data_IF_790622724994
#
_entry.id   IF_790622724994
#
_cell.length_a   1.000
_cell.length_b   1.000
_cell.length_c   1.000
_cell.angle_alpha   90.00
_cell.angle_beta   90.00
_cell.angle_gamma   90.00
#
_symmetry.space_group_name_H-M   'P 1'
#
loop_
_entity.id
_entity.type
_entity.pdbx_description
1 polymer ?
#
# COMPACT_ATOMS: atom_id res chain seq x y z
N UNK A 1 23.64 24.35 30.50
CA UNK A 1 23.27 23.54 31.14
C UNK A 1 22.24 23.14 30.24
N UNK A 2 22.41 22.30 28.72
CA UNK A 2 21.49 22.13 27.56
C UNK A 2 22.13 21.13 27.07
N UNK A 3 23.18 19.91 27.66
CA UNK A 3 23.34 19.06 26.97
C UNK A 3 23.06 17.83 26.87
N UNK A 4 22.47 17.31 28.42
CA UNK A 4 22.47 16.27 29.04
C UNK A 4 21.50 15.25 28.45
N UNK A 5 20.14 16.06 28.18
CA UNK A 5 19.19 15.66 27.90
C UNK A 5 19.29 14.53 26.48
N UNK A 6 19.79 15.11 25.29
CA UNK A 6 19.75 14.35 24.26
C UNK A 6 20.55 13.21 24.18
N UNK A 7 22.04 13.31 24.99
CA UNK A 7 22.64 12.16 24.93
C UNK A 7 22.23 10.80 25.37
N UNK A 8 21.11 10.58 26.50
CA UNK A 8 20.75 9.85 27.28
C UNK A 8 19.16 9.25 26.67
N UNK A 9 18.91 10.04 25.60
CA UNK A 9 17.13 9.81 24.78
C UNK A 9 18.26 8.35 23.32
N UNK A 10 19.18 9.20 23.08
CA UNK A 10 19.94 8.55 21.65
C UNK A 10 20.61 7.50 22.08
N UNK A 11 21.30 7.13 23.49
CA UNK A 11 22.10 5.96 24.13
C UNK A 11 20.71 4.91 24.06
N UNK A 12 19.66 5.69 24.89
CA UNK A 12 18.94 3.88 25.24
C UNK A 12 18.45 3.47 24.15
N UNK A 13 17.71 4.04 23.11
CA UNK A 13 17.34 3.42 21.50
C UNK A 13 18.84 2.78 20.84
N UNK A 14 19.46 3.29 20.91
CA UNK A 14 20.58 2.32 20.23
C UNK A 14 21.34 0.94 20.36
N UNK A 15 21.17 1.20 22.00
CA UNK A 15 21.66 0.05 22.76
C UNK A 15 20.41 -0.78 22.83
N UNK A 16 18.80 -0.82 22.71
CA UNK A 16 17.57 -1.47 22.56
C UNK A 16 17.73 -2.48 21.26
N UNK A 17 18.09 -1.54 20.05
CA UNK A 17 18.65 -1.97 18.58
C UNK A 17 18.78 -2.99 18.19
N UNK A 18 20.50 -2.68 19.13
CA UNK A 18 21.36 -3.90 19.32
C UNK A 18 20.96 -5.53 20.21
N UNK A 19 20.15 -5.24 20.59
CA UNK A 19 19.96 -6.70 21.54
C UNK A 19 18.82 -7.37 20.95
N UNK A 20 17.83 -6.48 20.22
CA UNK A 20 16.86 -7.11 19.64
C UNK A 20 17.18 -7.56 18.18
N UNK A 21 18.52 -7.59 17.58
CA UNK A 21 19.01 -8.00 16.55
C UNK A 21 19.36 -9.83 16.77
N UNK A 22 20.06 -9.85 18.10
CA UNK A 22 20.28 -11.29 18.48
C UNK A 22 19.16 -12.18 19.39
N UNK A 23 18.32 -11.22 19.51
CA UNK A 23 16.95 -11.92 20.18
C UNK A 23 16.12 -12.33 19.17
N UNK A 24 15.91 -11.78 18.30
CA UNK A 24 14.77 -12.51 16.73
C UNK A 24 15.72 -13.76 16.94
N UNK A 25 16.54 -14.22 16.10
CA UNK A 25 17.19 -15.35 15.95
C UNK A 25 17.25 -16.44 16.67
N UNK A 26 17.72 -15.84 18.12
CA UNK A 26 18.26 -16.88 19.17
C UNK A 26 15.98 -16.98 20.01
N UNK A 27 15.51 -16.43 19.51
CA UNK A 27 13.95 -16.56 20.30
C UNK A 27 13.13 -17.40 19.20
N UNK A 28 13.68 -17.09 18.15
CA UNK A 28 12.81 -18.29 16.62
C UNK A 28 13.59 -19.36 16.90
N UNK A 29 14.78 -19.63 17.10
CA UNK A 29 15.84 -20.99 17.47
C UNK A 29 14.18 -21.74 18.65
N UNK A 30 14.88 -21.02 19.66
CA UNK A 30 14.27 -21.69 21.06
C UNK A 30 12.14 -22.00 20.90
N UNK A 31 11.62 -20.87 20.15
CA UNK A 31 10.66 -21.30 19.89
C UNK A 31 10.08 -22.53 18.89
N UNK A 32 10.82 -22.49 17.69
CA UNK A 32 10.80 -23.73 17.08
C UNK A 32 11.49 -25.04 17.81
N UNK A 33 12.16 -25.35 19.10
CA UNK A 33 12.60 -26.29 19.30
C UNK A 33 11.92 -26.59 20.60
N UNK A 34 10.81 -25.45 21.37
CA UNK A 34 10.04 -25.70 22.10
C UNK A 34 8.48 -26.86 21.59
N UNK A 35 8.16 -25.77 20.01
CA UNK A 35 6.91 -26.26 19.42
C UNK A 35 7.09 -27.55 18.80
N UNK A 36 8.34 -28.07 18.52
CA UNK A 36 8.69 -29.57 18.20
C UNK A 36 8.66 -30.64 19.27
N UNK A 37 9.64 -30.41 20.29
CA UNK A 37 9.56 -31.48 21.83
C UNK A 37 8.21 -31.02 22.54
N UNK A 38 7.46 -29.93 22.48
CA UNK A 38 6.30 -29.68 23.46
C UNK A 38 5.10 -29.98 23.21
N UNK A 39 5.09 -28.62 21.73
CA UNK A 39 4.19 -28.63 20.54
C UNK A 39 3.42 -29.65 19.67
N UNK A 40 3.85 -30.41 20.13
CA UNK A 40 3.73 -31.59 19.01
C UNK A 40 3.32 -31.21 16.88
N UNK A 41 4.55 -30.23 16.83
CA UNK A 41 4.78 -29.91 15.72
C UNK A 41 5.58 -31.08 15.12
N UNK A 42 5.36 -31.01 13.78
CA UNK A 42 6.20 -31.59 12.34
C UNK A 42 7.45 -30.56 12.68
N UNK A 43 8.63 -31.22 12.62
CA UNK A 43 9.83 -30.92 12.10
C UNK A 43 10.02 -29.35 11.22
N UNK A 44 9.19 -29.66 10.17
CA UNK A 44 9.14 -28.50 8.97
C UNK A 44 7.77 -27.50 9.64
N UNK A 45 6.78 -27.68 10.40
CA UNK A 45 5.64 -26.84 10.85
C UNK A 45 6.69 -25.85 11.55
N UNK A 46 7.62 -26.62 12.42
CA UNK A 46 8.59 -25.94 13.76
C UNK A 46 8.69 -25.04 13.27
N UNK A 47 9.77 -25.53 11.86
CA UNK A 47 10.96 -24.05 11.58
C UNK A 47 10.15 -23.18 10.86
N UNK A 48 9.46 -23.90 10.30
CA UNK A 48 8.52 -22.23 9.51
C UNK A 48 8.06 -21.12 10.61
N UNK A 49 7.35 -21.98 12.04
CA UNK A 49 6.98 -21.14 13.02
C UNK A 49 7.89 -20.30 13.43
N UNK A 50 9.59 -20.52 13.33
CA UNK A 50 10.60 -19.86 14.06
C UNK A 50 10.89 -19.24 12.94
N UNK A 51 11.15 -19.26 11.46
CA UNK A 51 11.20 -17.84 10.40
C UNK A 51 10.24 -17.13 10.42
N UNK A 52 8.70 -17.14 10.88
CA UNK A 52 7.74 -16.61 10.84
C UNK A 52 8.30 -15.71 12.13
N UNK A 53 8.35 -16.09 13.06
CA UNK A 53 8.73 -15.24 14.62
C UNK A 53 9.63 -14.31 14.20
N UNK A 54 11.10 -14.99 13.87
CA UNK A 54 12.04 -13.93 13.48
C UNK A 54 11.49 -13.22 12.37
N UNK A 55 10.70 -13.51 11.63
CA UNK A 55 10.63 -11.98 10.57
C UNK A 55 9.73 -11.24 11.32
N UNK A 56 8.23 -11.42 12.00
CA UNK A 56 7.41 -10.73 12.50
C UNK A 56 8.29 -9.93 13.47
N UNK A 57 9.20 -10.57 14.39
CA UNK A 57 10.03 -9.98 15.41
C UNK A 57 10.72 -8.42 15.18
N UNK A 58 10.98 -8.40 13.99
CA UNK A 58 11.74 -7.53 13.22
C UNK A 58 11.01 -6.77 12.75
N UNK A 59 9.68 -7.12 11.80
CA UNK A 59 8.87 -5.99 11.16
C UNK A 59 7.96 -5.28 12.65
N UNK A 60 7.91 -5.74 13.42
CA UNK A 60 6.75 -5.20 14.80
C UNK A 60 8.32 -3.98 15.24
N UNK A 61 9.46 -4.49 15.53
CA UNK A 61 10.60 -4.15 16.73
C UNK A 61 11.50 -2.76 15.55
N UNK A 62 11.26 -2.94 13.90
CA UNK A 62 12.10 -2.53 13.16
C UNK A 62 13.42 -2.76 13.50
N UNK A 63 13.84 -3.41 14.12
CA UNK A 63 15.45 -3.85 14.19
C UNK A 63 16.39 -3.45 13.17
N UNK A 64 16.00 -4.23 12.02
CA UNK A 64 16.55 -4.05 10.43
C UNK A 64 15.55 -3.23 9.66
N UNK A 65 15.65 -2.50 8.60
CA UNK A 65 14.61 -2.15 7.73
C UNK A 65 13.96 -3.11 7.33
N UNK A 66 12.91 -2.73 7.12
CA UNK A 66 11.76 -4.02 6.93
C UNK A 66 11.50 -4.81 5.70
N UNK A 67 12.43 -4.05 4.78
CA UNK A 67 12.90 -5.07 3.16
C UNK A 67 14.02 -5.66 3.56
N UNK A 68 14.62 -5.65 4.46
CA UNK A 68 16.13 -6.33 5.27
C UNK A 68 15.43 -8.09 5.84
N UNK A 69 14.48 -7.44 6.80
CA UNK A 69 13.90 -8.43 7.42
C UNK A 69 12.69 -9.35 6.64
N UNK A 70 12.30 -9.11 5.51
CA UNK A 70 11.34 -9.76 4.83
C UNK A 70 12.17 -10.21 3.77
N UNK A 71 13.88 -10.39 3.59
CA UNK A 71 14.49 -11.44 2.95
C UNK A 71 14.58 -12.57 4.27
N UNK A 72 14.28 -12.79 5.32
CA UNK A 72 14.56 -14.11 6.09
C UNK A 72 13.86 -15.23 5.34
N UNK A 73 12.35 -15.28 4.76
CA UNK A 73 11.39 -16.25 4.35
C UNK A 73 12.47 -16.58 3.27
N UNK A 74 12.75 -15.70 2.29
CA UNK A 74 13.50 -15.99 1.05
C UNK A 74 14.70 -16.81 0.93
N UNK A 75 15.35 -16.60 2.25
CA UNK A 75 16.66 -17.40 2.32
C UNK A 75 16.53 -18.67 3.07
N UNK A 76 15.93 -18.42 4.15
CA UNK A 76 15.59 -19.18 5.25
C UNK A 76 14.39 -20.72 4.96
N UNK A 77 13.34 -20.33 3.97
CA UNK A 77 12.45 -21.36 3.81
C UNK A 77 13.06 -22.33 2.86
N UNK A 78 13.82 -22.14 2.31
CA UNK A 78 14.77 -23.13 1.26
C UNK A 78 15.96 -23.75 1.64
N UNK A 79 16.78 -22.91 2.54
CA UNK A 79 17.32 -23.81 3.24
C UNK A 79 17.38 -24.74 4.30
N UNK A 80 15.90 -24.45 4.73
CA UNK A 80 15.31 -26.02 5.16
C UNK A 80 14.30 -26.67 4.76
N UNK A 81 14.60 -26.48 3.44
CA UNK A 81 13.95 -27.56 2.87
C UNK A 81 12.39 -27.86 2.69
N UNK A 82 11.57 -25.99 2.94
CA UNK A 82 10.51 -26.42 3.44
C UNK A 82 9.64 -26.10 2.24
N UNK A 83 10.58 -24.84 1.42
CA UNK A 83 10.05 -24.58 0.13
C UNK A 83 10.93 -24.71 -0.55
N UNK A 84 10.64 -24.80 -2.04
CA UNK A 84 11.77 -25.07 -3.27
C UNK A 84 12.56 -23.52 -3.58
N UNK A 85 13.35 -23.11 -4.19
CA UNK A 85 13.36 -22.01 -4.77
C UNK A 85 13.04 -21.41 -5.42
N UNK A 86 12.26 -22.54 -6.74
CA UNK A 86 11.33 -22.22 -7.82
C UNK A 86 10.02 -21.63 -7.08
N UNK A 87 9.53 -22.15 -5.99
CA UNK A 87 8.41 -21.70 -5.01
C UNK A 87 8.18 -19.94 -5.13
N UNK A 88 9.62 -20.18 -4.41
CA UNK A 88 10.28 -18.66 -3.82
C UNK A 88 9.98 -17.65 -4.74
N UNK A 89 10.83 -17.62 -6.01
CA UNK A 89 10.56 -17.09 -7.28
C UNK A 89 9.26 -16.86 -7.48
N UNK A 90 8.77 -17.71 -7.59
CA UNK A 90 6.89 -17.95 -8.23
C UNK A 90 6.42 -16.64 -7.41
N UNK A 91 6.42 -16.74 -6.32
CA UNK A 91 5.78 -16.01 -4.95
C UNK A 91 6.31 -14.49 -5.17
N UNK A 92 7.47 -14.15 -5.62
CA UNK A 92 7.99 -12.76 -5.33
C UNK A 92 7.89 -12.08 -7.09
N UNK A 93 7.33 -13.26 -7.79
CA UNK A 93 6.62 -12.70 -9.62
C UNK A 93 5.70 -13.02 -9.62
N UNK A 94 4.85 -13.34 -8.24
CA UNK A 94 3.43 -13.62 -8.21
C UNK A 94 2.71 -12.53 -8.87
N UNK A 95 1.60 -12.87 -9.57
CA UNK A 95 0.88 -11.63 -10.42
C UNK A 95 0.30 -10.34 -9.50
N UNK A 96 -0.36 -10.73 -8.66
CA UNK A 96 -0.34 -9.09 -7.47
C UNK A 96 0.83 -8.48 -7.38
N UNK A 97 1.99 -8.86 -7.10
CA UNK A 97 3.72 -8.63 -6.97
C UNK A 97 3.41 -7.28 -7.84
N UNK A 98 3.37 -8.30 -9.18
CA UNK A 98 3.86 -7.58 -10.71
C UNK A 98 2.98 -6.30 -10.92
N UNK A 99 1.58 -6.61 -10.15
CA UNK A 99 0.21 -5.23 -10.56
C UNK A 99 0.89 -3.99 -9.46
N UNK A 100 1.26 -4.59 -8.42
CA UNK A 100 1.57 -3.77 -7.12
C UNK A 100 3.30 -2.99 -7.87
N UNK A 101 4.26 -3.47 -8.71
CA UNK A 101 5.28 -3.13 -9.41
C UNK A 101 4.61 -1.81 -10.38
N UNK A 102 3.78 -2.43 -11.17
CA UNK A 102 2.64 -1.64 -12.07
C UNK A 102 2.22 -0.33 -11.55
N UNK A 103 1.64 -0.45 -10.59
CA UNK A 103 0.69 0.40 -9.88
C UNK A 103 1.51 1.57 -9.57
N UNK A 104 2.67 1.31 -8.66
CA UNK A 104 3.67 2.29 -8.65
C UNK A 104 4.43 2.80 -9.49
N UNK A 105 5.03 2.02 -10.32
CA UNK A 105 5.35 2.96 -12.03
C UNK A 105 4.20 3.71 -11.91
N UNK A 106 3.21 3.32 -12.53
CA UNK A 106 1.61 4.54 -12.69
C UNK A 106 2.05 5.74 -11.95
N UNK A 107 1.52 5.48 -10.53
CA UNK A 107 1.86 6.35 -10.09
C UNK A 107 3.06 7.35 -9.73
N UNK A 108 4.43 7.15 -10.00
CA UNK A 108 5.51 7.62 -10.63
C UNK A 108 5.18 8.51 -11.51
N UNK A 109 4.52 8.72 -12.64
CA UNK A 109 4.39 8.75 -13.92
C UNK A 109 3.20 10.22 -13.43
N UNK A 110 2.40 9.54 -12.57
CA UNK A 110 1.40 11.02 -12.18
C UNK A 110 2.33 11.82 -11.27
N UNK A 111 3.16 11.30 -10.29
CA UNK A 111 3.61 12.30 -9.41
C UNK A 111 4.37 13.34 -10.52
N UNK A 112 5.71 12.80 -11.56
CA UNK A 112 6.74 13.39 -12.42
C UNK A 112 5.84 14.38 -12.67
N UNK A 113 4.76 14.04 -13.57
CA UNK A 113 3.65 15.00 -14.84
C UNK A 113 3.29 15.79 -13.91
N UNK A 114 3.09 16.12 -12.47
CA UNK A 114 2.29 17.15 -11.79
C UNK A 114 0.31 17.08 -11.96
N UNK A 115 -0.14 16.09 -12.66
CA UNK A 115 -1.35 16.00 -12.95
C UNK A 115 -2.38 15.77 -11.59
N UNK A 116 -1.80 14.88 -10.62
CA UNK A 116 -1.88 14.95 -9.40
C UNK A 116 -2.43 16.14 -8.46
N UNK A 117 -1.17 17.22 -8.25
CA UNK A 117 -1.68 18.61 -7.81
C UNK A 117 -2.63 19.15 -8.22
N UNK A 118 -2.78 18.56 -9.79
CA UNK A 118 -3.80 19.94 -10.31
C UNK A 118 -4.91 19.67 -9.78
N UNK A 119 -5.49 17.39 -9.73
CA UNK A 119 -6.59 17.51 -10.15
C UNK A 119 -6.95 17.60 -8.36
N UNK A 120 -5.98 17.55 -7.06
CA UNK A 120 -6.03 17.61 -5.82
C UNK A 120 -6.80 19.38 -5.73
N UNK A 121 -6.24 20.45 -6.37
CA UNK A 121 -6.50 21.37 -6.60
C UNK A 121 -8.14 21.61 -7.38
N UNK A 122 -8.41 21.31 -8.04
CA UNK A 122 -9.43 20.91 -8.45
C UNK A 122 -10.87 20.60 -7.85
N UNK A 123 -10.36 19.27 -7.48
CA UNK A 123 -11.18 18.87 -5.88
C UNK A 123 -11.75 19.35 -4.63
N UNK A 124 -10.79 19.79 -4.07
CA UNK A 124 -10.92 20.86 -2.71
C UNK A 124 -11.53 22.38 -3.91
N UNK A 125 -11.48 22.68 -5.07
CA UNK A 125 -12.26 23.93 -4.90
C UNK A 125 -13.52 23.79 -5.26
N UNK A 126 -13.81 22.65 -5.60
CA UNK A 126 -15.21 21.69 -6.49
C UNK A 126 -15.93 21.72 -5.28
N UNK A 127 -15.49 22.01 -3.54
CA UNK A 127 -16.15 21.55 -2.40
C UNK A 127 -17.24 23.15 -1.82
N UNK A 128 -18.29 22.73 -1.47
CA UNK A 128 -18.94 23.92 -0.91
C UNK A 128 -18.43 24.94 -0.24
N UNK A 129 -18.85 26.00 -0.09
CA UNK A 129 -17.79 26.99 1.28
C UNK A 129 -18.46 26.40 2.84
N UNK A 130 -17.20 26.73 3.31
CA UNK A 130 -17.38 26.52 4.55
C UNK A 130 -16.28 25.23 5.08
N UNK A 131 -15.86 26.00 6.47
CA UNK A 131 -14.82 24.73 7.37
C UNK A 131 -15.29 23.36 6.62
N UNK A 132 -16.13 23.39 7.66
CA UNK A 132 -16.78 21.67 7.79
C UNK A 132 -16.03 21.16 6.22
N UNK A 133 -16.67 21.70 5.05
CA UNK A 133 -17.09 21.30 3.88
C UNK A 133 -15.58 21.18 3.28
N UNK A 134 -14.63 22.15 3.88
CA UNK A 134 -13.33 22.35 3.09
C UNK A 134 -12.34 20.67 4.10
N UNK A 135 -12.81 20.52 5.08
CA UNK A 135 -12.32 19.43 5.59
C UNK A 135 -12.68 17.85 4.50
N UNK A 136 -13.72 18.07 4.68
CA UNK A 136 -14.32 17.05 3.57
C UNK A 136 -13.84 16.83 2.13
N UNK A 137 -13.65 18.07 1.84
CA UNK A 137 -13.05 18.20 0.32
C UNK A 137 -11.65 18.07 0.63
N UNK A 138 -10.86 18.38 0.88
CA UNK A 138 -9.57 17.72 1.54
C UNK A 138 -9.68 16.15 1.90
N UNK A 139 -10.25 15.78 2.68
CA UNK A 139 -10.24 14.09 2.81
C UNK A 139 -10.90 13.26 1.35
N UNK A 140 -11.68 13.91 0.93
CA UNK A 140 -12.47 13.47 0.05
C UNK A 140 -11.31 13.43 -1.41
N UNK A 141 -10.91 14.74 -1.60
CA UNK A 141 -9.52 14.17 -2.51
C UNK A 141 -8.25 13.44 -2.36
N UNK A 142 -7.84 13.30 -0.73
CA UNK A 142 -7.11 12.52 -0.20
C UNK A 142 -7.48 10.95 -0.60
N UNK A 143 -8.74 11.15 -0.19
CA UNK A 143 -8.98 9.64 -0.40
C UNK A 143 -8.97 9.31 -1.84
N UNK A 144 -9.29 10.05 -2.72
CA UNK A 144 -9.51 9.66 -4.00
C UNK A 144 -8.40 9.56 -4.64
N UNK A 145 -7.32 10.18 -4.13
CA UNK A 145 -5.57 10.37 -4.71
C UNK A 145 -4.88 8.80 -4.12
N UNK A 146 -5.28 8.52 -3.14
CA UNK A 146 -4.65 7.80 -2.34
C UNK A 146 -5.57 6.05 -3.07
N UNK A 147 -6.36 5.87 -3.43
CA UNK A 147 -6.48 4.86 -4.29
C UNK A 147 -5.18 4.64 -5.50
N UNK A 148 -5.15 5.81 -5.99
CA UNK A 148 -4.11 5.50 -7.16
C UNK A 148 -2.64 5.62 -6.72
N UNK A 149 -2.50 6.25 -5.72
CA UNK A 149 -1.01 6.65 -5.14
C UNK A 149 -0.70 6.88 -3.96
N UNK A 150 0.92 6.02 -3.63
CA UNK A 150 0.75 5.88 -2.25
C UNK A 150 0.53 7.03 -1.45
N UNK A 151 0.03 6.24 0.07
CA UNK A 151 -0.83 6.87 1.34
C UNK A 151 0.63 8.19 1.54
N UNK A 152 1.54 7.44 1.72
CA UNK A 152 2.91 8.70 1.88
C UNK A 152 2.64 9.82 0.61
N UNK A 153 3.07 9.68 -0.25
CA UNK A 153 3.12 10.62 -1.30
C UNK A 153 1.86 11.44 -1.47
N UNK A 154 0.59 11.20 -0.98
CA UNK A 154 -0.59 11.70 -1.43
C UNK A 154 -0.60 12.93 -0.03
N UNK A 155 -0.50 12.40 1.40
CA UNK A 155 -0.23 12.72 2.30
C UNK A 155 0.72 13.89 2.51
N UNK A 156 1.85 13.82 1.93
CA UNK A 156 2.91 14.40 1.94
C UNK A 156 2.80 15.77 0.56
N UNK A 157 1.73 15.52 -0.74
CA UNK A 157 1.15 16.66 -1.62
C UNK A 157 0.29 17.17 -0.93
N UNK A 158 -0.41 16.65 -0.20
CA UNK A 158 -1.58 17.38 0.51
C UNK A 158 -1.18 18.37 1.98
N UNK A 159 -0.36 17.57 2.95
CA UNK A 159 0.06 18.68 3.70
C UNK A 159 0.66 20.21 3.22
N UNK A 160 1.60 20.34 2.66
CA UNK A 160 1.55 22.02 1.94
C UNK A 160 0.51 22.92 1.96
N UNK A 161 -0.95 22.20 1.41
CA UNK A 161 -1.86 22.76 0.65
C UNK A 161 -2.85 23.31 1.79
N UNK A 162 -2.38 21.97 2.84
CA UNK A 162 -3.21 22.15 4.11
C UNK A 162 -2.89 23.54 5.33
N UNK A 163 -1.10 22.90 5.31
CA UNK A 163 -1.12 24.51 5.75
C UNK A 163 -1.37 25.63 5.22
N UNK A 164 -1.00 26.14 4.33
CA UNK A 164 -1.46 27.14 3.30
C UNK A 164 -2.86 27.33 3.86
N UNK A 165 -3.44 26.65 3.67
CA UNK A 165 -5.05 26.88 4.37
C UNK A 165 -5.43 27.58 5.96
N UNK A 166 -4.00 26.56 6.62
CA UNK A 166 -4.17 26.80 8.13
C UNK A 166 -3.70 28.27 8.54
N UNK A 167 -2.72 28.57 7.45
CA UNK A 167 -2.03 29.79 8.34
C UNK A 167 -2.66 31.11 7.51
N UNK A 168 -3.63 30.97 6.36
CA UNK A 168 -4.71 32.09 5.78
C UNK A 168 -6.03 32.13 6.55
N UNK A 169 -6.20 30.96 7.87
CA UNK A 169 -7.33 30.80 8.28
C UNK A 169 -7.71 31.67 9.70
N UNK A 170 -8.62 32.55 10.38
CA UNK A 170 -8.93 32.83 11.61
C UNK A 170 -8.98 31.51 12.72
N UNK A 171 -9.67 31.06 12.11
CA UNK A 171 -10.01 29.67 12.56
C UNK A 171 -9.42 28.66 13.05
N UNK A 172 -8.61 28.85 14.62
CA UNK A 172 -7.41 27.94 14.85
C UNK A 172 -8.06 26.14 15.37
N UNK A 173 -9.18 25.83 15.33
CA UNK A 173 -10.07 24.80 15.29
C UNK A 173 -10.22 24.14 14.11
N UNK A 174 -9.75 24.34 13.34
CA UNK A 174 -9.61 24.00 11.82
C UNK A 174 -8.19 22.81 11.50
N UNK A 175 -7.23 23.33 12.28
CA UNK A 175 -5.67 22.99 12.18
C UNK A 175 -6.05 20.93 12.19
N UNK A 176 -6.22 21.17 13.52
CA UNK A 176 -6.17 19.39 13.90
C UNK A 176 -6.84 18.57 13.20
N UNK A 177 -8.38 18.79 12.69
CA UNK A 177 -8.99 18.21 12.35
C UNK A 177 -8.94 18.29 10.53
N UNK A 178 -7.91 18.92 10.08
CA UNK A 178 -7.86 18.94 8.36
C UNK A 178 -6.33 18.10 8.50
N UNK A 179 -5.41 18.50 9.80
CA UNK A 179 -4.19 17.42 9.11
C UNK A 179 -4.48 16.12 9.46
N UNK A 180 -5.28 15.63 10.47
CA UNK A 180 -5.61 14.29 11.00
C UNK A 180 -6.49 14.13 9.90
N UNK A 181 -7.68 14.90 9.32
CA UNK A 181 -8.60 14.18 8.06
C UNK A 181 -8.21 14.09 6.79
N UNK A 182 -6.81 14.54 6.74
CA UNK A 182 -5.44 13.99 5.05
C UNK A 182 -4.77 13.01 6.06
N UNK A 183 -4.48 12.75 6.41
CA UNK A 183 -4.18 10.92 7.51
C UNK A 183 -4.95 9.80 7.38
N UNK A 184 -6.05 10.15 8.09
CA UNK A 184 -6.96 9.53 7.52
C UNK A 184 -7.01 9.03 6.50
N UNK A 185 -7.70 10.11 5.89
CA UNK A 185 -8.24 9.78 4.31
C UNK A 185 -7.37 9.32 3.49
N UNK A 186 -5.92 9.17 3.92
CA UNK A 186 -4.79 9.07 3.05
C UNK A 186 -5.34 7.13 3.19
N UNK A 187 -5.18 6.62 4.44
CA UNK A 187 -4.76 5.33 4.64
C UNK A 187 -6.62 4.21 4.08
N UNK A 188 -7.92 5.41 4.46
CA UNK A 188 -8.82 4.65 4.19
C UNK A 188 -8.58 4.83 2.64
N UNK A 189 -8.62 5.83 2.08
CA UNK A 189 -8.24 5.47 0.73
C UNK A 189 -7.59 4.60 0.14
N UNK A 190 -6.31 4.32 0.26
CA UNK A 190 -5.59 2.81 -0.19
C UNK A 190 -6.33 1.69 -0.36
N UNK A 191 -7.61 1.76 0.64
CA UNK A 191 -8.76 0.44 0.57
C UNK A 191 -9.54 0.49 -0.85
N UNK A 192 -9.68 1.56 -1.47
CA UNK A 192 -10.78 1.50 -2.26
C UNK A 192 -10.17 0.91 -3.45
N UNK A 193 -8.71 0.80 -4.05
CA UNK A 193 -8.46 -0.16 -5.36
C UNK A 193 -7.16 -0.72 -4.77
N UNK A 194 -7.25 -2.01 -5.94
CA UNK A 194 -6.43 -3.08 -5.07
C UNK A 194 -4.51 -2.42 -5.14
N UNK A 195 -4.25 -1.60 -5.75
CA UNK A 195 -3.01 -0.88 -5.80
C UNK A 195 -2.72 0.36 -4.71
N UNK A 196 -4.25 0.65 -4.47
CA UNK A 196 -4.03 1.71 -3.35
C UNK A 196 -2.93 1.81 -2.04
N UNK A 197 -3.00 0.39 -1.27
CA UNK A 197 -2.01 -0.04 -0.48
C UNK A 197 -1.20 -1.53 -0.32
N UNK A 198 -0.51 -2.15 -0.37
CA UNK A 198 -0.24 -3.25 -0.47
C UNK A 198 -0.80 -4.33 0.35
N UNK A 199 -1.41 -4.48 2.01
CA UNK A 199 -1.81 -5.41 2.35
C UNK A 199 -3.69 -5.65 1.57
N UNK A 200 -4.14 -5.17 0.37
CA UNK A 200 -5.30 -5.07 -0.17
C UNK A 200 -4.69 -6.56 -1.01
N UNK A 201 -3.43 -6.63 -1.46
CA UNK A 201 -3.02 -7.36 -2.77
C UNK A 201 -2.51 -9.13 -1.76
N UNK A 202 -2.29 -8.09 -0.57
CA UNK A 202 -2.06 -9.79 0.32
C UNK A 202 -3.28 -10.57 0.40
N UNK A 203 -4.42 -9.70 0.96
CA UNK A 203 -5.67 -10.49 1.03
C UNK A 203 -6.37 -10.78 -0.17
N UNK A 204 -5.89 -10.48 -1.06
CA UNK A 204 -6.42 -11.14 -2.45
C UNK A 204 -5.64 -12.27 -2.78
N UNK A 205 -4.53 -12.40 -2.20
CA UNK A 205 -3.83 -13.64 -2.61
C UNK A 205 -4.08 -14.42 -1.35
N UNK A 206 -4.54 -14.45 -0.21
CA UNK A 206 -4.81 -14.98 0.40
C UNK A 206 -6.58 -15.68 0.44
N UNK A 207 -7.18 -14.65 -0.14
CA UNK A 207 -8.33 -15.01 -0.29
C UNK A 207 -8.50 -16.25 -1.86
N UNK A 208 -7.87 -16.46 -2.08
CA UNK A 208 -7.40 -17.33 -3.57
C UNK A 208 -6.93 -18.48 -2.86
N UNK A 209 -5.86 -18.27 -1.95
CA UNK A 209 -5.30 -19.86 -1.10
C UNK A 209 -6.29 -20.39 -0.30
N UNK A 210 -7.05 -19.62 0.37
CA UNK A 210 -8.58 -20.15 1.07
C UNK A 210 -9.27 -21.20 0.27
N UNK A 211 -9.34 -21.60 -1.35
CA UNK A 211 -10.21 -22.02 -2.54
C UNK A 211 -11.27 -21.11 -2.99
N UNK A 212 -11.44 -19.94 -2.48
CA UNK A 212 -11.99 -18.83 -3.45
C UNK A 212 -11.83 -18.54 -4.57
N UNK A 213 -12.56 -18.16 -5.51
CA UNK A 213 -12.37 -17.32 -6.82
C UNK A 213 -11.51 -16.43 -6.63
N UNK A 214 -10.63 -16.31 -7.59
CA UNK A 214 -9.66 -15.14 -7.96
C UNK A 214 -10.50 -13.71 -8.01
N UNK A 215 -10.10 -12.87 -6.56
CA UNK A 215 -10.91 -11.66 -7.17
C UNK A 215 -9.94 -10.49 -8.20
N UNK A 216 -10.65 -10.06 -9.32
CA UNK A 216 -10.36 -9.09 -10.17
C UNK A 216 -9.78 -7.89 -9.38
N UNK A 217 -9.45 -6.34 -10.28
CA UNK A 217 -9.80 -5.26 -9.91
C UNK A 217 -11.22 -4.62 -9.76
N UNK A 218 -11.73 -5.26 -10.26
CA UNK A 218 -13.01 -4.44 -9.94
C UNK A 218 -14.09 -5.46 -9.14
N UNK A 219 -13.87 -6.45 -9.17
CA UNK A 219 -14.56 -7.50 -8.02
C UNK A 219 -13.72 -6.43 -6.46
N UNK A 220 -12.47 -6.46 -6.44
CA UNK A 220 -12.07 -5.68 -5.06
C UNK A 220 -12.72 -3.65 -5.27
N UNK A 221 -13.14 -3.40 -6.08
CA UNK A 221 -13.86 -2.31 -6.12
C UNK A 221 -15.10 -1.78 -5.74
N UNK A 222 -16.06 -3.13 -6.01
CA UNK A 222 -17.24 -2.96 -5.66
C UNK A 222 -17.56 -3.27 -4.12
N UNK A 223 -16.74 -3.66 -3.39
CA UNK A 223 -16.21 -3.47 -1.71
C UNK A 223 -15.42 -2.49 -1.47
N UNK A 224 -14.37 -2.00 -1.83
CA UNK A 224 -13.43 -1.25 -1.12
C UNK A 224 -13.97 0.50 -1.83
N UNK A 225 -14.49 0.65 -2.42
CA UNK A 225 -14.97 1.89 -2.89
C UNK A 225 -16.34 2.16 -1.85
N UNK A 226 -17.35 1.27 -1.51
CA UNK A 226 -18.30 1.65 -0.42
C UNK A 226 -17.29 1.81 0.90
N UNK A 227 -16.36 1.14 1.26
CA UNK A 227 -15.72 0.91 2.54
C UNK A 227 -15.27 2.74 2.63
N UNK A 228 -14.20 2.83 1.66
CA UNK A 228 -13.62 3.84 1.79
C UNK A 228 -14.57 5.07 1.19
N UNK A 229 -15.78 5.12 0.70
CA UNK A 229 -16.68 6.11 1.20
C UNK A 229 -17.11 6.58 2.86
N UNK A 230 -17.49 5.36 3.10
CA UNK A 230 -18.48 5.22 4.45
C UNK A 230 -17.57 6.34 5.49
N UNK A 231 -16.62 5.30 5.30
CA UNK A 231 -15.63 5.28 6.41
C UNK A 231 -14.72 6.88 6.44
N UNK A 232 -14.51 7.36 5.39
CA UNK A 232 -14.35 8.61 4.60
C UNK A 232 -15.09 9.93 5.37
N UNK A 233 -16.56 9.25 5.10
CA UNK A 233 -18.03 10.16 5.46
C UNK A 233 -17.98 10.52 6.91
N UNK A 234 -17.68 8.91 7.85
CA UNK A 234 -17.85 8.37 9.43
C UNK A 234 -16.66 9.43 10.37
N UNK A 235 -15.27 9.66 9.80
CA UNK A 235 -14.29 10.18 9.91
C UNK A 235 -14.46 11.76 10.18
N UNK A 236 -15.29 11.99 8.72
CA UNK A 236 -15.07 13.68 8.30
C UNK A 236 -16.75 14.02 9.36
N UNK A 237 -16.96 13.27 9.66
CA UNK A 237 -18.47 13.81 10.55
C UNK A 237 -17.52 13.61 12.16
N UNK A 238 -17.10 12.84 12.36
CA UNK A 238 -16.37 13.20 13.54
C UNK A 238 -15.72 14.12 13.73
N UNK A 239 -14.66 14.27 13.02
CA UNK A 239 -13.66 15.53 13.03
C UNK A 239 -14.59 17.18 12.64
N UNK A 240 -15.73 16.81 12.21
CA UNK A 240 -15.67 18.53 11.49
C UNK A 240 -16.93 18.57 12.89
N UNK A 241 -17.22 17.76 13.89
CA UNK A 241 -18.61 18.69 14.91
C UNK A 241 -17.75 19.57 15.76
N UNK A 242 -16.58 19.25 15.74
CA UNK A 242 -15.71 20.43 16.94
C UNK A 242 -15.64 21.61 15.93
N UNK A 243 -15.73 22.12 14.42
CA UNK A 243 -15.51 22.90 14.03
C UNK A 243 -16.91 23.70 13.40
N UNK A 244 -16.93 24.90 13.05
CA UNK A 244 -17.56 25.94 12.82
C UNK A 244 -17.37 26.76 12.30
N UNK A 245 -17.40 27.39 10.98
CA UNK A 245 -17.15 28.84 10.66
C UNK A 245 -17.22 28.43 8.94
N UNK A 246 -17.39 29.56 8.49
CA UNK A 246 -17.71 30.34 7.00
C UNK A 246 -16.35 30.45 6.40
N UNK A 247 -15.36 30.73 6.97
CA UNK A 247 -14.10 31.25 6.25
C UNK A 247 -13.90 30.96 4.73
N UNK A 248 -13.84 31.53 3.69
CA UNK A 248 -13.73 31.53 2.34
C UNK A 248 -11.98 31.69 2.10
N UNK A 249 -11.64 30.55 2.12
CA UNK A 249 -10.21 30.18 2.16
C UNK A 249 -9.80 30.35 0.64
N UNK A 250 -8.46 31.13 0.02
CA UNK A 250 -8.52 31.35 -0.91
C UNK A 250 -6.92 30.22 -1.47
N UNK A 251 -7.43 29.30 -2.57
CA UNK A 251 -6.80 27.89 -3.08
C UNK A 251 -5.92 28.71 -4.02
N UNK A 252 -4.59 28.03 -3.79
CA UNK A 252 -3.67 28.58 -5.39
C UNK A 252 -4.15 28.03 -6.64
N UNK A 253 -3.78 29.17 -7.12
CA UNK A 253 -4.33 29.12 -8.64
C UNK A 253 -3.62 28.44 -9.31
N UNK A 254 -3.78 27.06 -10.25
CA UNK A 254 -3.28 26.28 -11.22
C UNK A 254 -3.35 26.49 -12.72
N UNK A 255 -2.26 27.28 -13.09
CA UNK A 255 -2.81 27.78 -14.69
C UNK A 255 -3.29 26.57 -15.31
N UNK A 256 -3.04 27.37 -16.72
CA UNK A 256 -3.05 26.19 -18.22
C UNK A 256 -2.54 24.71 -17.48
N UNK A 257 -3.41 23.70 -18.39
CA UNK A 257 -2.91 22.61 -18.16
C UNK A 257 -2.02 22.45 -19.11
N UNK A 258 -0.75 21.49 -18.67
CA UNK A 258 0.38 21.08 -19.49
C UNK A 258 -0.27 19.74 -19.67
N UNK A 259 0.91 20.21 -21.74
CA UNK A 259 0.92 18.11 -22.19
C UNK A 259 0.94 17.13 -21.18
N UNK A 260 2.04 17.36 -20.88
CA UNK A 260 2.63 15.87 -19.94
C UNK A 260 1.46 15.96 -18.83
N UNK A 261 0.74 16.82 -18.10
CA UNK A 261 -0.59 16.22 -17.37
C UNK A 261 -1.33 15.38 -17.87
N UNK A 262 -2.22 16.08 -19.33
CA UNK A 262 -3.03 15.75 -19.87
C UNK A 262 -2.86 14.05 -20.34
N UNK A 263 -1.57 14.24 -21.15
CA UNK A 263 -1.42 12.61 -21.82
C UNK A 263 -1.02 12.00 -20.37
N UNK A 264 -0.25 12.08 -19.71
CA UNK A 264 -0.48 11.21 -18.42
C UNK A 264 -2.05 10.42 -17.88
N UNK A 265 -2.79 11.78 -17.17
CA UNK A 265 -3.95 11.23 -17.30
C UNK A 265 -4.59 10.32 -18.14
N UNK A 266 -4.73 10.27 -19.72
CA UNK A 266 -5.19 10.23 -20.91
C UNK A 266 -4.91 8.47 -20.65
N UNK A 267 -3.38 7.95 -20.31
CA UNK A 267 -2.92 6.72 -20.32
C UNK A 267 -3.54 6.40 -19.26
N UNK A 268 -3.75 7.24 -17.81
CA UNK A 268 -4.22 6.61 -16.52
C UNK A 268 -5.55 6.33 -16.38
N UNK A 269 -6.20 7.09 -17.14
CA UNK A 269 -8.09 6.58 -17.30
C UNK A 269 -8.06 5.50 -18.38
N UNK A 270 -7.34 5.35 -18.99
CA UNK A 270 -6.76 3.93 -20.26
C UNK A 270 -7.06 3.10 -19.60
N UNK A 271 -5.71 3.16 -18.34
CA UNK A 271 -5.30 1.77 -17.67
C UNK A 271 -6.25 1.47 -16.88
N UNK A 272 -7.12 2.30 -15.66
CA UNK A 272 -8.06 1.98 -14.82
C UNK A 272 -9.71 1.64 -15.97
N UNK A 273 -9.55 2.00 -16.96
CA UNK A 273 -11.29 1.48 -17.78
C UNK A 273 -10.81 0.10 -18.24
N UNK A 274 -9.25 -0.41 -18.59
CA UNK A 274 -8.93 -1.70 -19.00
C UNK A 274 -8.82 -2.48 -17.73
N UNK A 275 -8.82 -2.23 -16.51
CA UNK A 275 -8.89 -2.45 -15.80
C UNK A 275 -10.40 -2.96 -15.03
N UNK A 276 -11.34 -2.06 -14.96
CA UNK A 276 -11.98 -2.21 -14.92
C UNK A 276 -13.12 -2.92 -15.90
N UNK A 277 -12.69 -2.98 -16.98
CA UNK A 277 -13.80 -3.88 -18.43
C UNK A 277 -13.22 -4.97 -18.62
N UNK A 278 -12.47 -5.47 -17.86
CA UNK A 278 -10.92 -6.60 -17.94
C UNK A 278 -11.93 -8.14 -18.69
N UNK A 279 -12.97 -8.14 -16.99
CA UNK A 279 -13.53 -9.21 -17.09
C UNK A 279 -15.32 -8.85 -17.41
N UNK A 280 -15.87 -7.66 -17.23
CA UNK A 280 -17.19 -7.12 -17.02
C UNK A 280 -17.52 -6.17 -18.02
N UNK A 281 -18.45 -5.92 -18.33
CA UNK A 281 -19.60 -6.71 -18.58
C UNK A 281 -19.36 -7.67 -19.69
N UNK A 282 -19.88 -9.01 -19.68
CA UNK A 282 -20.32 -9.48 -20.53
C UNK A 282 -19.16 -10.40 -21.17
N UNK A 283 -18.19 -10.83 -20.15
CA UNK A 283 -16.74 -11.60 -20.74
C UNK A 283 -15.65 -10.37 -20.27
N UNK A 284 -16.12 -8.86 -20.45
CA UNK A 284 -14.63 -7.95 -20.92
C UNK A 284 -14.22 -8.30 -22.14
N UNK A 285 -13.42 -7.08 -21.82
CA UNK A 285 -12.33 -7.25 -23.45
C UNK A 285 -11.31 -8.47 -23.41
N UNK A 286 -11.20 -9.33 -22.03
CA UNK A 286 -10.54 -10.49 -22.48
C UNK A 286 -11.22 -11.51 -23.02
N UNK A 287 -12.16 -11.53 -22.88
CA UNK A 287 -12.93 -12.94 -23.74
C UNK A 287 -13.21 -12.16 -25.33
N UNK A 288 -13.34 -10.76 -25.65
CA UNK A 288 -13.89 -10.65 -26.69
C UNK A 288 -12.56 -10.11 -27.48
N UNK A 289 -11.53 -10.10 -26.99
CA UNK A 289 -10.45 -10.33 -28.04
C UNK A 289 -9.31 -11.73 -27.71
N UNK A 290 -10.42 -12.96 -27.11
CA UNK A 290 -9.42 -13.95 -27.51
C UNK A 290 -7.96 -14.39 -26.21
N UNK A 291 -7.89 -13.31 -25.24
CA UNK A 291 -6.88 -13.27 -24.38
C UNK A 291 -6.80 -13.87 -23.04
N UNK A 292 -7.31 -15.27 -23.02
CA UNK A 292 -7.09 -15.67 -21.72
C UNK A 292 -6.51 -16.01 -20.81
N UNK A 293 -5.14 -15.43 -20.82
CA UNK A 293 -3.84 -15.32 -19.85
C UNK A 293 -3.65 -13.80 -19.76
N UNK A 294 -4.40 -12.95 -20.05
CA UNK A 294 -4.47 -11.11 -19.56
C UNK A 294 -5.05 -10.86 -18.45
N UNK A 295 -3.78 -10.49 -17.36
CA UNK A 295 -4.43 -10.70 -16.16
C UNK A 295 -3.95 -8.35 -15.73
N UNK A 296 -4.84 -7.85 -14.79
CA UNK A 296 -3.85 -6.78 -14.42
C UNK A 296 -2.47 -6.42 -14.69
N UNK A 297 -1.27 -6.93 -13.93
CA UNK A 297 -0.80 -6.83 -13.96
C UNK A 297 0.00 -5.98 -15.69
N UNK A 298 -0.85 -7.42 -16.53
CA UNK A 298 0.00 -7.10 -17.95
C UNK A 298 -0.59 -5.65 -18.46
N UNK A 299 -1.82 -5.14 -17.75
CA UNK A 299 -2.61 -4.28 -18.47
C UNK A 299 -1.61 -2.84 -17.66
N UNK A 300 -1.32 -3.26 -16.90
CA UNK A 300 -0.83 -1.58 -16.03
C UNK A 300 1.20 -1.87 -16.56
N UNK A 301 1.59 -3.06 -17.19
CA UNK A 301 2.84 -3.19 -17.86
C UNK A 301 2.86 -2.08 -19.35
N UNK A 302 1.66 -2.50 -19.80
CA UNK A 302 0.95 -2.22 -21.08
C UNK A 302 1.46 -0.50 -21.25
N UNK A 303 0.76 -0.23 -20.32
CA UNK A 303 0.55 1.35 -20.08
C UNK A 303 1.73 2.20 -19.83
N UNK A 304 2.64 1.73 -18.64
CA UNK A 304 3.89 1.26 -18.08
C UNK A 304 4.90 1.51 -19.38
N UNK A 305 4.51 0.88 -20.03
CA UNK A 305 5.54 0.91 -21.87
C UNK A 305 5.08 2.39 -22.21
N UNK A 306 3.91 2.39 -22.55
CA UNK A 306 3.21 3.80 -23.23
C UNK A 306 3.77 4.98 -22.45
N UNK A 307 3.84 4.93 -21.26
CA UNK A 307 4.62 6.21 -21.04
C UNK A 307 5.82 5.87 -20.72
N UNK A 308 6.62 5.41 -20.83
CA UNK A 308 8.60 5.18 -21.80
C UNK A 308 8.37 5.88 -23.05
N UNK A 309 7.35 5.32 -23.65
CA UNK A 309 7.48 5.71 -25.14
C UNK A 309 7.04 7.12 -25.46
N UNK A 310 5.68 7.61 -24.71
CA UNK A 310 5.44 8.87 -25.16
C UNK A 310 6.34 10.12 -24.77
N UNK A 311 6.26 10.78 -25.50
CA UNK A 311 7.19 12.56 -24.95
C UNK A 311 6.16 13.34 -23.81
N UNK A 312 6.72 13.96 -23.11
CA UNK A 312 6.21 14.70 -22.20
C UNK A 312 5.03 16.00 -22.89
N UNK A 313 5.96 16.33 -24.17
CA UNK A 313 5.41 17.89 -24.86
C UNK A 313 6.02 18.67 -24.64
N UNK A 314 6.80 19.07 -23.38
CA UNK A 314 7.18 20.27 -22.97
C UNK A 314 8.84 20.41 -23.09
N UNK A 315 9.49 19.58 -23.24
CA UNK A 315 11.09 19.49 -23.54
C UNK A 315 11.58 18.38 -24.61
N UNK A 316 12.29 18.96 -25.56
CA UNK A 316 12.29 17.88 -26.38
C UNK A 316 13.46 16.65 -25.61
N UNK A 317 13.01 15.63 -26.61
CA UNK A 317 13.73 14.08 -25.98
C UNK A 317 12.87 13.76 -24.49
N UNK A 318 12.10 14.36 -23.60
CA UNK A 318 11.69 13.85 -22.93
C UNK A 318 10.85 13.51 -23.10
N UNK A 319 10.25 12.45 -21.99
CA UNK A 319 9.19 10.94 -21.76
C UNK A 319 8.60 11.47 -20.50
N UNK A 320 7.09 11.49 -20.76
CA UNK A 320 6.22 11.07 -19.63
C UNK A 320 6.70 9.92 -18.36
N UNK A 321 7.27 9.19 -18.54
CA UNK A 321 8.22 8.49 -17.67
C UNK A 321 9.69 8.52 -18.24
N UNK A 322 10.45 8.40 -16.92
CA UNK A 322 11.84 7.97 -17.49
C UNK A 322 12.60 7.27 -16.53
N UNK A 323 13.22 6.09 -16.55
CA UNK A 323 14.17 5.65 -15.61
C UNK A 323 14.39 5.61 -14.41
N UNK A 324 14.98 7.52 -14.30
CA UNK A 324 15.43 7.81 -12.79
C UNK A 324 14.55 8.07 -12.09
N UNK A 325 12.94 8.66 -12.89
CA UNK A 325 11.77 8.55 -12.06
C UNK A 325 11.76 7.11 -11.30
N UNK A 326 11.71 6.06 -12.29
CA UNK A 326 10.97 4.74 -12.35
C UNK A 326 11.90 4.09 -11.68
N UNK A 327 13.02 4.31 -11.11
CA UNK A 327 13.68 3.93 -9.89
C UNK A 327 13.60 4.66 -8.28
N UNK A 328 12.58 5.09 -7.97
CA UNK A 328 12.43 5.94 -6.86
C UNK A 328 10.86 5.24 -6.36
N UNK A 329 10.61 4.36 -7.05
CA UNK A 329 9.57 3.38 -6.82
C UNK A 329 9.99 2.58 -5.14
N UNK A 330 8.94 2.12 -3.90
CA UNK A 330 9.44 1.76 -2.88
C UNK A 330 9.54 0.39 -3.34
N UNK A 331 10.78 -0.09 -3.87
CA UNK A 331 10.97 -1.21 -4.14
C UNK A 331 11.01 -2.37 -2.23
N UNK A 332 11.31 -1.68 -1.62
CA UNK A 332 11.26 -2.58 -0.18
C UNK A 332 9.61 -2.96 -0.51
N UNK A 333 8.79 -2.43 -0.61
CA UNK A 333 7.21 -2.49 -0.04
C UNK A 333 7.04 -4.14 -1.26
N UNK A 334 8.03 -4.25 -2.78
CA UNK A 334 7.43 -5.93 -3.33
C UNK A 334 8.26 -6.73 -2.80
N UNK A 335 9.37 -6.71 -2.24
CA UNK A 335 9.98 -7.66 -1.30
C UNK A 335 9.13 -7.91 -0.08
N UNK A 336 8.60 -6.86 0.61
CA UNK A 336 7.99 -7.14 1.81
C UNK A 336 6.34 -7.88 1.40
N UNK A 337 5.67 -7.57 0.40
CA UNK A 337 4.56 -8.61 -0.25
C UNK A 337 5.25 -9.60 -0.31
N UNK A 338 5.92 -10.12 -1.22
CA UNK A 338 6.54 -11.45 -1.42
C UNK A 338 6.86 -12.29 -0.56
N UNK A 339 7.80 -12.02 0.53
CA UNK A 339 8.04 -11.94 1.55
C UNK A 339 6.84 -12.90 2.25
N UNK A 340 5.56 -12.01 2.10
CA UNK A 340 4.37 -12.36 3.20
C UNK A 340 3.88 -13.44 2.60
N UNK A 341 3.65 -13.48 1.11
CA UNK A 341 3.14 -14.62 0.21
C UNK A 341 3.94 -16.17 0.53
N UNK A 342 5.22 -15.70 0.95
CA UNK A 342 6.21 -16.79 0.92
C UNK A 342 5.79 -17.33 2.11
N UNK A 343 5.69 -16.92 3.40
CA UNK A 343 5.60 -17.02 4.70
C UNK A 343 3.93 -17.86 4.71
N UNK A 344 2.92 -17.56 4.23
CA UNK A 344 1.82 -18.01 3.87
C UNK A 344 1.95 -19.76 3.02
N UNK A 345 2.99 -19.43 2.34
CA UNK A 345 2.93 -20.68 1.55
C UNK A 345 3.74 -21.77 2.14
N UNK A 346 4.55 -20.83 3.15
CA UNK A 346 5.68 -21.86 4.22
C UNK A 346 4.56 -22.32 5.26
N UNK A 347 3.37 -21.86 5.55
CA UNK A 347 2.62 -22.14 6.66
C UNK A 347 1.75 -23.60 5.90
N UNK A 348 1.82 -23.32 4.52
CA UNK A 348 0.73 -24.29 4.15
C UNK A 348 1.16 -25.60 3.66
N UNK A 349 2.21 -25.54 3.41
CA UNK A 349 3.25 -26.61 2.68
C UNK A 349 4.06 -27.77 4.23
N UNK A 350 4.49 -27.12 5.47
CA UNK A 350 4.73 -27.32 6.00
C UNK A 350 3.93 -28.30 7.68
N UNK A 351 2.42 -27.66 6.94
CA UNK A 351 1.25 -28.10 7.88
C UNK A 351 1.40 -27.20 9.13
N UNK A 352 2.41 -25.70 8.90
CA UNK A 352 1.34 -25.33 10.41
C UNK A 352 0.36 -24.66 10.11
N UNK A 353 -0.48 -24.29 9.07
CA UNK A 353 -1.90 -23.94 9.48
C UNK A 353 -2.91 -25.17 9.88
N UNK A 354 -2.70 -26.10 9.27
CA UNK A 354 -3.89 -27.18 9.52
C UNK A 354 -3.51 -27.33 11.62
N UNK A 355 -1.71 -27.12 11.75
CA UNK A 355 -1.81 -27.75 13.35
C UNK A 355 -2.36 -26.38 14.02
N UNK A 356 -1.93 -25.17 13.78
CA UNK A 356 -2.77 -24.06 14.50
C UNK A 356 -4.60 -24.19 14.24
N UNK A 357 -4.91 -24.67 13.23
CA UNK A 357 -6.65 -24.65 13.39
C UNK A 357 -7.13 -25.78 14.00
N UNK A 358 -6.16 -27.18 14.39
CA UNK A 358 -6.20 -27.90 14.90
C UNK A 358 -6.34 -27.38 16.74
N UNK A 359 -5.59 -26.89 16.97
CA UNK A 359 -5.12 -26.59 18.13
C UNK A 359 -5.95 -25.48 18.79
N UNK A 360 -6.48 -24.60 17.70
CA UNK A 360 -7.88 -23.47 18.01
C UNK A 360 -9.50 -24.24 17.90
N UNK A 361 -9.38 -25.21 17.21
CA UNK A 361 -10.64 -25.55 17.27
C UNK A 361 -10.81 -27.14 18.58
N UNK A 362 -9.93 -26.91 19.36
CA UNK A 362 -9.76 -27.88 20.57
C UNK A 362 -9.79 -27.13 21.65
N UNK A 363 -9.75 -25.03 21.68
CA UNK A 363 -10.36 -24.73 22.40
C UNK A 363 -11.86 -24.00 22.58
N UNK A 364 -12.21 -24.72 21.55
CA UNK A 364 -13.63 -24.39 21.44
C UNK A 364 -14.72 -25.37 22.45
N UNK A 365 -14.08 -26.70 22.51
CA UNK A 365 -14.85 -27.64 23.05
C UNK A 365 -14.17 -27.59 24.94
N UNK A 366 -13.64 -26.47 25.16
CA UNK A 366 -13.18 -26.59 26.52
C UNK A 366 -13.94 -25.53 27.12
#
# INVERSE_FOLDING_TARGET
>A
MKSDVNGRIKKSSTDRSHSLLWLGPLLSVVVAWLALEFGGLTAPASMTLGVAIWTALWWIFETVPIPVASLIPLAFLPMLGILSPQTVGEKYGHPLVLLLLGGFLLSKAMEKSGAHKRIAVAMVRACPKGDKFLILGFMGTTAFLSMWISNTATTLMMLPMALAVIQGTQNKKLTIPLLLGIAFAANVGGIGTPIGTPPNLVMMAAYKDLGFQELSFSDWMRFGLPVTLVMTLVIWLWLARSVSGKDSISLPHSGNWKKAEVRTLCVFCLTALAWITRSEPFGGWKTWLDLPQANDASVAFIAVIILFCLPNGEKKGERLLDWKTANQIPWGMLVLVGAGLCLGEGFKQSGLSESIASALSGVENL
#
